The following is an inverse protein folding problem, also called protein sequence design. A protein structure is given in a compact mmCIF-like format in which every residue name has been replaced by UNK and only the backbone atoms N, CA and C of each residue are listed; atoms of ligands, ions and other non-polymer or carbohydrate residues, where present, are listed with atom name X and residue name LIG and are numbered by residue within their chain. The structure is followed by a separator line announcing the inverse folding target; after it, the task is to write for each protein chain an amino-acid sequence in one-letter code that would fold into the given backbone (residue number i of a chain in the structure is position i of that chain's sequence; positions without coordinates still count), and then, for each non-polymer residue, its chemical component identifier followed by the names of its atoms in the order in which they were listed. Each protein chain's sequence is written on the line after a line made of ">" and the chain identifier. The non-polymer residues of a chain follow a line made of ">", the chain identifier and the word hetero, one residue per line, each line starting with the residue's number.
data_IF_788711847345
#
_entry.id   IF_788711847345
#
_cell.length_a   1.000
_cell.length_b   1.000
_cell.length_c   1.000
_cell.angle_alpha   90.00
_cell.angle_beta   90.00
_cell.angle_gamma   90.00
#
_symmetry.space_group_name_H-M   'P 1'
#
loop_
_entity.id
_entity.type
_entity.pdbx_description
1 polymer ?
#
# COMPACT_ATOMS: atom_id res chain seq x y z
N UNK A 1 -6.23 -5.18 -8.45
CA UNK A 1 -5.76 -4.08 -7.73
C UNK A 1 -6.42 -3.30 -6.60
N UNK A 2 -5.58 -3.09 -5.45
CA UNK A 2 -6.14 -2.62 -4.83
C UNK A 2 -6.35 -1.12 -4.46
N UNK A 3 -7.07 -0.59 -3.49
CA UNK A 3 -7.33 0.77 -3.59
C UNK A 3 -6.11 1.85 -2.60
N UNK A 4 -6.07 2.59 -3.56
CA UNK A 4 -4.93 4.07 -2.92
C UNK A 4 -5.79 4.68 -1.46
N UNK A 5 -7.03 4.65 -1.32
CA UNK A 5 -7.25 4.97 0.07
C UNK A 5 -8.51 3.51 -0.06
N UNK A 6 -8.65 3.31 1.25
CA UNK A 6 -9.59 1.62 1.34
C UNK A 6 -10.14 1.19 2.64
N UNK A 7 -11.30 1.31 2.77
CA UNK A 7 -11.51 0.99 4.02
C UNK A 7 -12.46 -1.11 3.42
N UNK A 8 -12.28 -1.49 2.40
CA UNK A 8 -12.26 -2.73 2.21
C UNK A 8 -10.51 -3.04 2.82
N UNK A 9 -11.61 -4.58 3.77
CA UNK A 9 -10.32 -4.61 4.59
C UNK A 9 -10.52 -6.62 4.78
N UNK A 10 -9.13 -6.92 4.63
CA UNK A 10 -9.23 -8.77 4.85
C UNK A 10 -10.46 -9.24 5.59
N UNK A 11 -10.20 -8.25 6.90
CA UNK A 11 -11.02 -8.56 7.97
C UNK A 11 -12.94 -8.57 7.66
N UNK A 12 -13.17 -7.29 6.74
CA UNK A 12 -14.36 -7.30 6.68
C UNK A 12 -14.84 -8.00 4.84
N UNK A 13 -13.98 -8.69 4.35
CA UNK A 13 -14.02 -9.55 3.12
C UNK A 13 -13.21 -11.18 3.15
N UNK A 14 -14.07 -11.31 4.57
CA UNK A 14 -13.59 -12.69 4.53
C UNK A 14 -13.84 -13.71 3.80
N UNK A 15 -15.09 -13.77 2.88
CA UNK A 15 -15.72 -14.77 2.20
C UNK A 15 -14.99 -14.26 0.62
N UNK A 16 -14.36 -13.18 0.13
CA UNK A 16 -13.77 -13.12 -1.06
C UNK A 16 -12.38 -12.94 -1.11
N UNK A 17 -12.21 -14.22 -2.28
CA UNK A 17 -11.02 -14.95 -2.61
C UNK A 17 -9.82 -14.00 -2.70
N UNK A 18 -9.98 -12.56 -3.36
CA UNK A 18 -9.18 -11.54 -4.16
C UNK A 18 -9.10 -10.83 -2.71
N UNK A 19 -9.49 -10.97 -1.20
CA UNK A 19 -9.64 -9.92 0.16
C UNK A 19 -8.32 -9.34 0.45
N UNK A 20 -7.01 -10.10 0.35
CA UNK A 20 -5.72 -10.04 0.84
C UNK A 20 -5.07 -8.68 -0.14
N UNK A 21 -5.59 -8.42 -1.56
CA UNK A 21 -5.53 -7.00 -2.08
C UNK A 21 -5.69 -5.94 -1.72
N UNK A 22 -7.37 -5.98 -0.83
CA UNK A 22 -7.97 -4.75 -0.92
C UNK A 22 -7.25 -3.55 0.07
N UNK A 23 -6.39 -3.39 0.69
CA UNK A 23 -5.98 -2.59 1.27
C UNK A 23 -4.28 -2.30 0.17
N UNK A 24 -4.10 -3.30 -0.96
CA UNK A 24 -2.72 -2.89 -1.25
C UNK A 24 -2.69 -2.33 -2.59
N UNK A 25 -1.92 -1.49 -2.48
CA UNK A 25 -1.84 -0.31 -4.06
C UNK A 25 -0.43 -0.37 -4.87
N UNK A 26 0.05 0.28 -5.67
CA UNK A 26 1.24 0.87 -6.21
C UNK A 26 1.43 2.19 -6.48
N UNK A 27 2.20 2.66 -5.98
CA UNK A 27 2.72 4.00 -6.71
C UNK A 27 3.83 3.55 -7.62
N UNK A 28 3.50 4.49 -8.58
CA UNK A 28 4.59 4.10 -10.09
C UNK A 28 5.42 5.76 -10.33
N UNK A 29 6.31 5.19 -10.13
CA UNK A 29 7.47 6.42 -10.59
C UNK A 29 7.88 6.41 -12.24
N UNK A 30 7.34 7.51 -13.11
CA UNK A 30 7.89 7.11 -14.59
C UNK A 30 8.58 8.63 -14.84
N UNK A 31 9.87 7.97 -15.64
CA UNK A 31 10.72 8.77 -16.06
C UNK A 31 10.29 9.56 -18.02
N UNK A 32 9.36 10.04 -18.23
CA UNK A 32 8.80 10.40 -19.78
C UNK A 32 9.88 11.59 -20.55
N UNK A 33 10.26 10.90 -21.65
CA UNK A 33 11.35 11.69 -22.28
C UNK A 33 10.58 11.64 -23.78
N UNK A 34 10.60 13.14 -24.13
CA UNK A 34 10.00 13.68 -25.58
C UNK A 34 11.62 14.51 -26.33
N UNK A 35 11.42 13.86 -27.19
CA UNK A 35 12.60 14.10 -28.71
C UNK A 35 12.06 13.98 -29.73
N UNK A 36 12.21 14.80 -30.34
CA UNK A 36 12.10 15.00 -32.48
C UNK A 36 10.53 14.41 -32.52
N UNK A 37 9.59 14.84 -31.93
CA UNK A 37 8.26 13.99 -31.77
C UNK A 37 8.20 13.00 -31.04
N UNK A 38 9.05 11.92 -30.86
CA UNK A 38 9.11 10.89 -30.12
C UNK A 38 8.87 10.85 -28.52
N UNK A 39 8.09 10.41 -27.98
CA UNK A 39 8.04 10.04 -26.65
C UNK A 39 8.05 8.43 -26.23
N UNK A 40 9.34 8.01 -24.92
CA UNK A 40 9.90 7.05 -24.61
C UNK A 40 9.69 7.40 -22.83
N UNK A 41 9.64 6.26 -22.73
CA UNK A 41 9.98 5.98 -21.03
C UNK A 41 11.18 5.73 -20.63
N UNK A 42 11.69 6.33 -19.69
CA UNK A 42 13.14 5.84 -19.81
C UNK A 42 13.03 5.68 -18.27
N UNK A 43 12.78 5.42 -17.37
CA UNK A 43 12.50 4.86 -16.28
C UNK A 43 11.21 4.29 -15.50
N UNK A 44 11.07 3.29 -14.93
CA UNK A 44 9.70 3.18 -14.55
C UNK A 44 10.02 2.33 -13.12
N UNK A 45 9.84 2.73 -11.56
CA UNK A 45 9.74 1.87 -10.74
C UNK A 45 8.75 2.51 -9.65
N UNK A 46 7.98 0.57 -9.83
CA UNK A 46 7.37 0.73 -9.20
C UNK A 46 7.15 0.56 -7.51
N UNK A 47 6.17 1.28 -6.54
CA UNK A 47 6.39 1.56 -4.89
C UNK A 47 5.27 0.56 -4.74
N UNK A 48 5.24 -0.10 -4.11
CA UNK A 48 4.58 -0.97 -3.26
C UNK A 48 3.45 -0.22 -2.35
N UNK A 49 2.23 0.35 -2.18
CA UNK A 49 1.28 0.77 -1.32
C UNK A 49 0.08 -0.09 -0.21
N UNK A 50 0.45 0.20 1.04
CA UNK A 50 -0.16 -0.35 1.98
C UNK A 50 -1.04 0.92 2.83
N UNK A 51 -3.02 0.56 2.68
CA UNK A 51 -3.11 1.54 3.60
C UNK A 51 -3.35 0.63 4.86
N UNK A 52 -2.82 1.57 5.71
CA UNK A 52 -3.33 1.30 7.31
C UNK A 52 -4.25 2.10 7.59
N UNK A 53 -4.84 1.22 8.91
CA UNK A 53 -6.10 1.98 9.46
C UNK A 53 -6.02 1.52 11.31
N UNK A 54 -5.80 2.52 12.30
CA UNK A 54 -5.79 2.63 13.17
C UNK A 54 -7.00 3.55 14.12
N UNK A 55 -7.28 2.97 15.32
CA UNK A 55 -8.76 3.02 15.67
C UNK A 55 -8.48 4.86 16.38
N UNK A 56 -9.13 5.64 16.59
CA UNK A 56 -8.78 6.74 17.28
C UNK A 56 -9.62 6.87 18.69
N UNK A 57 -9.97 5.93 19.32
CA UNK A 57 -10.06 5.75 20.49
C UNK A 57 -11.67 6.63 20.65
N UNK A 58 -12.45 6.90 19.37
CA UNK A 58 -13.37 7.72 19.58
C UNK A 58 -14.63 7.34 18.39
N UNK A 59 -16.11 7.88 19.09
CA UNK A 59 -17.12 7.20 17.85
C UNK A 59 -17.53 8.80 17.51
N UNK A 60 -18.61 9.10 16.27
CA UNK A 60 -19.17 9.84 15.56
C UNK A 60 -20.43 9.77 16.25
N UNK A 61 -20.79 11.05 15.98
CA UNK A 61 -22.10 11.39 16.27
C UNK A 61 -23.64 10.19 16.22
N UNK A 62 -23.45 9.26 15.66
CA UNK A 62 -24.43 8.33 14.78
C UNK A 62 -23.75 7.22 15.89
N UNK A 63 -22.61 6.98 16.61
CA UNK A 63 -22.09 5.83 17.20
C UNK A 63 -20.94 4.98 16.43
N UNK A 64 -20.54 5.28 15.39
CA UNK A 64 -19.81 4.88 14.43
C UNK A 64 -18.02 4.99 15.20
N UNK A 65 -17.12 3.61 15.47
CA UNK A 65 -16.08 3.98 15.70
C UNK A 65 -15.29 4.69 14.77
N UNK A 66 -14.23 5.46 15.06
CA UNK A 66 -13.36 6.36 14.46
C UNK A 66 -12.08 5.85 14.19
N UNK A 67 -11.78 5.90 12.94
CA UNK A 67 -10.49 5.80 12.16
C UNK A 67 -9.15 6.61 11.79
N UNK A 68 -8.64 6.44 11.88
CA UNK A 68 -7.66 7.18 10.65
C UNK A 68 -6.69 6.32 9.75
N UNK A 69 -6.73 6.69 8.64
CA UNK A 69 -6.43 5.87 7.35
C UNK A 69 -5.00 6.43 6.63
N UNK A 70 -3.89 5.85 6.84
CA UNK A 70 -3.00 6.36 6.29
C UNK A 70 -2.38 5.37 4.94
N UNK A 71 -1.89 5.92 3.98
CA UNK A 71 -1.53 5.15 2.72
C UNK A 71 -0.14 4.97 3.21
N UNK A 72 0.44 4.07 3.77
CA UNK A 72 2.32 3.48 3.46
C UNK A 72 2.57 3.66 2.11
N UNK A 73 3.77 3.87 2.11
CA UNK A 73 5.06 3.19 0.88
C UNK A 73 6.13 2.49 1.71
N UNK A 74 5.66 0.98 1.10
CA UNK A 74 6.22 -0.23 2.20
C UNK A 74 7.44 -0.02 1.65
N UNK A 75 8.52 0.69 1.12
CA UNK A 75 9.95 0.35 1.73
C UNK A 75 10.61 1.30 2.50
N UNK A 76 9.36 2.61 2.84
CA UNK A 76 9.51 2.82 4.35
C UNK A 76 9.87 2.72 5.74
N UNK A 77 9.12 1.65 5.62
CA UNK A 77 8.27 0.61 6.86
C UNK A 77 8.75 -1.13 6.61
N UNK A 78 9.59 -1.44 5.59
CA UNK A 78 10.13 -2.65 5.96
C UNK A 78 11.30 -2.49 6.60
N UNK A 79 12.47 -3.75 6.77
CA UNK A 79 13.62 -3.82 7.32
C UNK A 79 14.45 -2.79 6.82
N UNK A 80 15.27 -2.14 7.17
CA UNK A 80 15.96 -0.77 6.73
C UNK A 80 14.95 0.20 6.63
N UNK A 81 13.93 0.37 6.40
CA UNK A 81 12.67 1.43 6.14
C UNK A 81 12.91 2.40 7.80
N UNK A 82 13.03 3.94 7.82
CA UNK A 82 13.22 5.07 8.40
C UNK A 82 12.01 4.80 8.96
N UNK A 83 10.84 3.97 9.10
CA UNK A 83 9.68 3.98 10.23
C UNK A 83 9.28 2.84 10.66
N UNK A 84 10.28 2.17 10.06
CA UNK A 84 10.13 0.35 10.23
C UNK A 84 10.12 0.11 12.18
N UNK A 85 11.03 0.75 12.81
CA UNK A 85 10.93 0.99 14.83
C UNK A 85 9.30 1.30 14.93
N UNK A 86 9.06 2.26 13.99
CA UNK A 86 7.08 2.74 14.91
C UNK A 86 6.10 1.97 14.97
N UNK A 87 6.58 0.40 14.09
CA UNK A 87 5.41 -0.43 14.20
C UNK A 87 5.65 -1.36 15.25
N UNK A 88 4.11 -2.35 15.70
CA UNK A 88 4.34 -3.53 16.38
C UNK A 88 4.33 -4.38 15.74
N UNK A 89 5.46 -5.65 16.05
CA UNK A 89 5.30 -6.99 15.22
C UNK A 89 4.55 -7.17 14.36
N UNK A 90 3.26 -7.47 14.78
CA UNK A 90 1.82 -7.89 13.66
C UNK A 90 1.71 -7.32 12.60
N UNK A 91 1.92 -5.80 12.90
CA UNK A 91 1.85 -4.62 11.39
C UNK A 91 3.46 -4.89 10.80
N UNK A 92 4.62 -4.96 11.45
CA UNK A 92 5.34 -5.42 10.76
C UNK A 92 5.43 -6.19 9.53
N UNK A 93 5.21 -7.63 10.23
CA UNK A 93 4.77 -8.97 9.42
C UNK A 93 3.52 -8.69 8.11
N UNK A 94 2.88 -7.94 8.51
CA UNK A 94 1.65 -7.95 7.63
C UNK A 94 2.33 -6.71 6.14
N UNK A 95 3.47 -5.76 6.80
CA UNK A 95 3.97 -4.90 5.60
C UNK A 95 4.83 -5.46 4.71
N UNK A 96 5.47 -6.32 5.69
CA UNK A 96 6.18 -6.95 4.46
C UNK A 96 6.02 -8.75 3.85
N UNK A 97 4.88 -9.19 4.28
CA UNK A 97 4.21 -10.07 3.35
C UNK A 97 3.08 -9.43 2.09
N UNK A 98 3.19 -7.77 2.64
CA UNK A 98 2.23 -7.04 1.34
C UNK A 98 3.38 -6.94 0.41
N UNK A 99 4.54 -6.43 0.70
CA UNK A 99 5.40 -5.96 0.27
C UNK A 99 6.00 -7.40 -1.11
N UNK A 100 6.44 -8.11 -0.19
CA UNK A 100 6.67 -9.28 -1.22
C UNK A 100 5.73 -9.61 -2.38
N UNK A 101 4.69 -9.14 -1.81
CA UNK A 101 3.52 -10.05 -2.49
C UNK A 101 3.09 -9.26 -3.84
N UNK A 102 3.29 -7.50 -3.21
CA UNK A 102 2.92 -7.02 -4.50
C UNK A 102 4.07 -6.91 -5.26
N UNK A 103 5.34 -6.59 -4.90
CA UNK A 103 6.10 -6.59 -5.85
C UNK A 103 6.70 -7.95 -6.93
N UNK A 104 6.14 -8.90 -6.65
CA UNK A 104 6.06 -10.48 -6.72
C UNK A 104 4.92 -10.28 -7.90
N UNK A 105 3.45 -9.91 -8.01
CA UNK A 105 2.33 -9.76 -8.40
C UNK A 105 2.67 -8.51 -9.99
N UNK A 106 3.17 -7.15 -9.14
CA UNK A 106 3.73 -6.66 -10.30
C UNK A 106 4.55 -6.82 -11.80
N UNK A 107 5.40 -7.70 -10.58
CA UNK A 107 6.64 -8.12 -11.55
C UNK A 107 7.04 -7.37 -12.63
N UNK A 108 7.57 -6.12 -12.40
CA UNK A 108 8.18 -5.31 -13.27
C UNK A 108 9.60 -5.05 -12.90
N UNK A 109 10.16 -5.64 -14.28
CA UNK A 109 11.20 -6.13 -14.80
C UNK A 109 11.79 -4.21 -15.49
N UNK A 110 12.71 -3.65 -15.33
CA UNK A 110 12.77 -1.91 -15.84
C UNK A 110 14.35 -2.06 -15.59
#
# INVERSE_FOLDING_TARGET
>A
MGNFISNQRIETMQDVETAKWTERGVLMDVTIKKKSGKTTIETAKAHPTWVSRTPKGGYSPEGYPLYLYQTYILEDFIEGGKYRSQLDEATKERIDTAYKEMNEHVGLNW
#
